data_IF_543338627781
#
_entry.id   IF_543338627781
#
_cell.length_a   1.000
_cell.length_b   1.000
_cell.length_c   1.000
_cell.angle_alpha   90.00
_cell.angle_beta   90.00
_cell.angle_gamma   90.00
#
_symmetry.space_group_name_H-M   'P 1'
#
loop_
_entity.id
_entity.type
_entity.pdbx_description
1 polymer ?
#
# COMPACT_ATOMS: atom_id res chain seq x y z
N UNK A 1 -11.23 -17.40 25.25
CA UNK A 1 -11.67 -16.42 24.31
C UNK A 1 -11.21 -15.69 24.12
N UNK A 2 -10.59 -15.90 22.49
CA UNK A 2 -9.53 -15.23 22.50
C UNK A 2 -9.14 -13.46 22.02
N UNK A 3 -8.56 -12.81 22.76
CA UNK A 3 -9.11 -11.14 22.99
C UNK A 3 -8.36 -11.06 21.61
N UNK A 4 -9.50 -10.13 20.53
CA UNK A 4 -9.62 -9.76 19.25
C UNK A 4 -8.31 -8.47 19.54
N UNK A 5 -7.40 -8.59 19.26
CA UNK A 5 -6.03 -7.51 19.38
C UNK A 5 -6.98 -5.95 19.12
N UNK A 6 -6.71 -4.81 19.18
CA UNK A 6 -7.21 -3.55 18.82
C UNK A 6 -6.84 -3.20 17.32
N UNK A 7 -5.71 -3.68 17.21
CA UNK A 7 -5.57 -3.83 15.48
C UNK A 7 -6.29 -5.08 14.73
N UNK A 8 -6.55 -5.42 15.22
CA UNK A 8 -7.79 -6.24 14.41
C UNK A 8 -9.37 -5.86 14.21
N UNK A 9 -9.32 -5.25 15.42
CA UNK A 9 -10.75 -3.96 15.44
C UNK A 9 -11.01 -2.96 14.82
N UNK A 10 -9.26 -2.81 14.68
CA UNK A 10 -9.24 -1.12 13.45
C UNK A 10 -8.74 -1.76 12.34
N UNK A 11 -8.55 -3.11 11.55
CA UNK A 11 -8.91 -3.59 10.29
C UNK A 11 -9.88 -3.63 10.09
N UNK A 12 -10.86 -4.45 11.21
CA UNK A 12 -11.98 -5.17 10.34
C UNK A 12 -12.80 -3.52 10.43
N UNK A 13 -12.69 -2.46 11.33
CA UNK A 13 -13.56 -1.29 10.91
C UNK A 13 -13.12 -0.47 9.87
N UNK A 14 -12.10 -0.76 9.43
CA UNK A 14 -11.68 0.08 8.16
C UNK A 14 -12.24 -0.96 6.92
N UNK A 15 -12.22 -1.87 7.19
CA UNK A 15 -12.64 -2.79 5.97
C UNK A 15 -14.33 -2.96 5.93
N UNK A 16 -15.33 -2.33 6.51
CA UNK A 16 -16.66 -2.09 6.99
C UNK A 16 -17.07 -0.35 6.37
N UNK A 17 -16.17 0.08 6.51
CA UNK A 17 -16.03 1.66 7.11
C UNK A 17 -15.65 2.27 5.57
N UNK A 18 -14.27 1.34 4.81
CA UNK A 18 -13.78 1.66 3.69
C UNK A 18 -14.65 1.30 2.49
N UNK A 19 -14.02 1.54 1.72
CA UNK A 19 -14.68 1.56 0.14
C UNK A 19 -15.30 0.71 -0.33
N UNK A 20 -15.40 -0.61 0.47
CA UNK A 20 -15.80 -1.77 -0.24
C UNK A 20 -17.02 -1.98 0.76
N UNK A 21 -17.26 -0.93 1.40
CA UNK A 21 -18.82 -0.73 2.09
C UNK A 21 -19.69 -0.22 1.03
N UNK A 22 -19.33 0.75 0.59
CA UNK A 22 -19.53 1.64 -0.66
C UNK A 22 -20.38 0.56 -2.35
N UNK A 23 -19.43 -0.27 -2.33
CA UNK A 23 -19.63 -1.16 -3.24
C UNK A 23 -20.85 -2.49 -2.64
N UNK A 24 -20.72 -2.74 -2.13
CA UNK A 24 -22.03 -3.58 -1.30
C UNK A 24 -23.19 -2.74 -1.61
N UNK A 25 -23.19 -1.42 -1.46
CA UNK A 25 -24.42 -0.91 -1.19
C UNK A 25 -24.73 -0.67 -2.98
N UNK A 26 -23.72 -0.20 -3.77
CA UNK A 26 -23.94 0.01 -5.11
C UNK A 26 -24.61 -1.22 -5.56
N UNK A 27 -24.21 -2.46 -5.32
CA UNK A 27 -24.79 -3.76 -6.18
C UNK A 27 -25.86 -4.24 -5.50
N UNK A 28 -26.18 -3.68 -3.98
CA UNK A 28 -27.39 -3.98 -3.73
C UNK A 28 -28.60 -3.43 -4.21
N UNK A 29 -27.99 -1.84 -4.61
CA UNK A 29 -29.48 -1.11 -4.96
C UNK A 29 -29.64 -1.58 -6.50
N UNK A 30 -28.49 -2.10 -7.40
CA UNK A 30 -28.42 -2.92 -8.52
C UNK A 30 -29.22 -3.60 -8.82
N UNK A 31 -29.00 -4.64 -7.74
CA UNK A 31 -30.34 -5.67 -7.45
C UNK A 31 -31.61 -5.67 -7.29
N UNK A 32 -31.90 -4.49 -6.49
CA UNK A 32 -33.39 -3.98 -5.82
C UNK A 32 -33.97 -3.24 -7.06
N UNK A 33 -33.33 -2.75 -7.78
CA UNK A 33 -33.90 -2.02 -9.53
C UNK A 33 -34.12 -2.69 -10.17
N UNK A 34 -32.86 -3.49 -10.59
CA UNK A 34 -33.69 -4.83 -11.69
C UNK A 34 -34.75 -5.65 -11.23
N UNK A 35 -34.79 -6.24 -10.53
CA UNK A 35 -35.85 -6.97 -9.60
C UNK A 35 -37.31 -6.38 -9.73
N UNK A 36 -37.49 -4.83 -10.02
CA UNK A 36 -37.97 -4.11 -9.69
C UNK A 36 -38.18 -3.43 -11.34
N UNK A 37 -37.35 -3.69 -12.21
CA UNK A 37 -37.56 -3.39 -13.38
C UNK A 37 -38.41 -4.59 -13.89
N UNK A 38 -37.96 -6.09 -13.80
CA UNK A 38 -38.61 -6.91 -14.22
C UNK A 38 -40.05 -7.09 -13.52
N UNK A 39 -40.33 -6.66 -12.44
CA UNK A 39 -41.64 -6.86 -11.97
C UNK A 39 -42.30 -5.83 -12.60
N UNK A 40 -41.95 -4.78 -13.15
CA UNK A 40 -43.18 -3.96 -14.18
C UNK A 40 -43.09 -4.42 -15.11
N UNK A 41 -44.85 -4.25 -15.53
CA UNK A 41 -45.32 -4.84 -16.62
C UNK A 41 -45.03 -3.55 -17.80
N UNK A 42 -44.35 -2.75 -17.46
CA UNK A 42 -44.54 -1.26 -18.29
C UNK A 42 -43.40 -1.28 -19.33
N UNK A 43 -44.16 -1.44 -20.27
CA UNK A 43 -42.94 -2.26 -21.82
C UNK A 43 -42.98 -0.43 -22.97
N UNK A 44 -43.59 0.44 -22.23
CA UNK A 44 -43.10 2.24 -22.74
C UNK A 44 -41.95 2.64 -22.31
N UNK A 45 -42.18 3.87 -23.29
CA UNK A 45 -40.86 4.74 -22.51
C UNK A 45 -40.15 4.66 -21.41
N UNK A 46 -41.16 4.60 -19.86
CA UNK A 46 -40.51 4.77 -18.89
C UNK A 46 -39.83 3.24 -18.52
N UNK A 47 -40.44 2.15 -18.99
CA UNK A 47 -39.58 1.04 -18.89
C UNK A 47 -38.05 1.13 -19.70
N UNK A 48 -37.76 1.55 -21.27
CA UNK A 48 -37.17 1.69 -21.76
C UNK A 48 -35.73 3.07 -20.87
N UNK A 49 -36.08 3.52 -19.97
CA UNK A 49 -35.46 4.96 -19.68
C UNK A 49 -34.76 4.26 -18.07
N UNK A 50 -35.42 3.19 -17.11
CA UNK A 50 -35.65 2.22 -16.41
C UNK A 50 -34.49 1.10 -16.44
N UNK A 51 -34.30 0.64 -17.96
CA UNK A 51 -33.23 -0.18 -18.69
C UNK A 51 -31.99 0.30 -18.66
N UNK A 52 -32.01 1.45 -19.06
CA UNK A 52 -30.80 2.51 -19.29
C UNK A 52 -30.02 3.06 -18.46
N UNK A 53 -31.15 3.41 -17.57
CA UNK A 53 -30.34 3.55 -15.85
C UNK A 53 -29.79 2.54 -15.66
N UNK A 54 -30.57 1.47 -15.76
CA UNK A 54 -29.53 -0.57 -15.39
C UNK A 54 -28.66 -0.83 -15.96
N UNK A 55 -27.82 -0.36 -17.00
CA UNK A 55 -27.05 -0.29 -17.75
C UNK A 55 -25.87 0.52 -17.23
N UNK A 56 -26.76 1.98 -17.03
CA UNK A 56 -25.77 2.99 -16.50
C UNK A 56 -25.16 2.47 -15.07
N UNK A 57 -26.08 1.81 -14.18
CA UNK A 57 -25.72 1.06 -12.96
C UNK A 57 -24.71 0.09 -13.02
N UNK A 58 -24.54 -0.71 -14.26
CA UNK A 58 -24.05 -1.74 -14.11
C UNK A 58 -22.10 -1.19 -14.84
N UNK A 59 -22.42 -0.20 -15.78
CA UNK A 59 -21.45 0.46 -15.94
C UNK A 59 -20.13 1.25 -14.90
N UNK A 60 -21.39 2.15 -13.80
CA UNK A 60 -20.52 2.26 -12.41
C UNK A 60 -19.78 1.35 -11.57
N UNK A 61 -20.39 -0.12 -11.40
CA UNK A 61 -20.33 -1.23 -10.96
C UNK A 61 -18.61 -1.53 -11.47
N UNK A 62 -18.63 -1.88 -12.62
CA UNK A 62 -17.61 -1.96 -13.41
C UNK A 62 -16.13 -1.65 -13.24
N UNK A 63 -16.85 0.08 -13.17
CA UNK A 63 -15.70 0.91 -13.39
C UNK A 63 -15.09 1.05 -12.11
N UNK A 64 -15.96 0.92 -10.73
CA UNK A 64 -15.49 1.30 -9.16
C UNK A 64 -14.47 -0.35 -9.25
N UNK A 65 -15.05 -1.54 -9.67
CA UNK A 65 -14.29 -2.60 -9.41
C UNK A 65 -12.99 -2.16 -10.24
N UNK A 66 -12.55 -1.89 -11.22
CA UNK A 66 -11.30 -1.65 -12.06
C UNK A 66 -10.34 -0.70 -11.28
N UNK A 67 -11.23 0.39 -10.70
CA UNK A 67 -10.61 1.38 -9.74
C UNK A 67 -9.60 0.50 -8.61
N UNK A 68 -10.61 -0.51 -8.18
CA UNK A 68 -10.49 -1.13 -6.97
C UNK A 68 -8.84 -1.97 -7.30
N UNK A 69 -9.26 -2.82 -8.77
CA UNK A 69 -8.26 -3.59 -8.20
C UNK A 69 -7.03 -3.29 -9.12
N UNK A 70 -7.49 -1.39 -10.13
CA UNK A 70 -5.54 -0.70 -10.06
C UNK A 70 -5.06 -0.29 -8.79
N UNK A 71 -5.85 -0.17 -8.04
CA UNK A 71 -5.17 0.59 -6.85
C UNK A 71 -4.62 -0.53 -5.66
N UNK A 72 -5.38 -2.28 -5.96
CA UNK A 72 -4.52 -3.03 -5.09
C UNK A 72 -3.27 -3.06 -6.17
N UNK A 73 -3.37 -2.81 -7.20
CA UNK A 73 -1.66 -4.03 -7.72
C UNK A 73 -0.86 -2.40 -7.59
N UNK A 74 -1.16 -1.37 -7.42
CA UNK A 74 -0.09 -0.03 -7.52
C UNK A 74 0.10 -0.35 -5.49
N UNK A 75 -0.98 -0.54 -4.63
CA UNK A 75 -0.22 -0.71 -3.20
C UNK A 75 0.75 -2.22 -3.42
N UNK A 76 0.33 -3.56 -3.88
CA UNK A 76 1.10 -4.64 -3.91
C UNK A 76 2.83 -4.14 -4.82
N UNK A 77 2.87 -3.10 -5.86
CA UNK A 77 4.08 -2.88 -6.40
C UNK A 77 4.61 -1.42 -5.16
N UNK A 78 3.93 -0.62 -4.59
CA UNK A 78 4.37 0.01 -3.46
C UNK A 78 5.44 -0.74 -2.38
N UNK A 79 4.33 -1.97 -2.03
CA UNK A 79 4.58 -2.74 -1.12
C UNK A 79 6.37 -3.32 -1.71
N UNK A 80 6.75 -3.90 -2.42
CA UNK A 80 7.71 -4.43 -2.97
C UNK A 80 8.90 -3.34 -3.07
N UNK A 81 8.90 -1.79 -3.11
CA UNK A 81 9.47 -1.09 -3.60
C UNK A 81 10.01 -0.70 -2.28
N UNK A 82 8.94 -0.40 -1.01
CA UNK A 82 9.22 -0.55 0.53
C UNK A 82 10.23 -1.19 1.00
N UNK A 83 9.69 -2.43 0.42
CA UNK A 83 10.61 -3.98 0.81
C UNK A 83 12.64 -3.54 0.11
N UNK A 84 12.43 -2.88 -0.54
CA UNK A 84 13.73 -2.81 -1.53
C UNK A 84 14.50 -1.55 -0.93
N UNK A 85 13.91 -0.60 -0.63
CA UNK A 85 14.39 0.16 -0.43
C UNK A 85 15.40 0.09 0.89
N UNK A 86 13.80 -0.75 2.05
CA UNK A 86 14.58 -0.77 3.37
C UNK A 86 15.60 -1.59 3.53
N UNK A 87 15.81 -2.62 2.33
CA UNK A 87 17.24 -3.32 2.31
C UNK A 87 18.50 -2.77 1.66
N UNK A 88 18.11 -1.75 0.92
CA UNK A 88 19.05 -0.64 0.38
C UNK A 88 19.61 -0.03 1.47
N UNK A 89 18.58 0.56 2.23
CA UNK A 89 18.91 1.33 3.79
C UNK A 89 20.03 0.20 4.87
N UNK A 90 19.34 -0.89 5.15
CA UNK A 90 20.75 -1.65 5.97
C UNK A 90 21.31 -1.87 5.12
N UNK A 91 21.78 -2.12 3.87
CA UNK A 91 23.23 -2.08 3.14
C UNK A 91 24.08 -1.06 3.29
N UNK A 92 23.58 0.24 2.97
CA UNK A 92 24.56 1.21 3.36
C UNK A 92 24.80 1.81 4.59
N UNK A 93 23.54 0.99 5.75
CA UNK A 93 23.80 1.29 7.23
C UNK A 93 25.04 0.21 7.60
N UNK A 94 25.10 -1.15 7.05
CA UNK A 94 26.59 -1.69 7.06
C UNK A 94 27.72 -1.53 6.45
N UNK A 95 27.76 -0.70 5.34
CA UNK A 95 28.98 -0.46 4.74
C UNK A 95 29.71 1.17 5.16
N UNK A 96 28.16 2.00 6.14
CA UNK A 96 28.69 2.77 6.59
C UNK A 96 29.39 2.52 8.11
N UNK A 97 29.08 1.49 8.45
CA UNK A 97 29.75 0.49 10.12
C UNK A 97 31.20 0.34 9.59
N UNK A 98 31.42 -0.23 8.34
CA UNK A 98 32.34 -1.15 8.01
C UNK A 98 33.38 0.43 7.38
N UNK A 99 32.93 1.34 7.33
CA UNK A 99 34.22 2.70 6.64
C UNK A 99 34.09 2.98 8.31
N UNK A 100 33.40 3.14 8.78
CA UNK A 100 33.85 3.76 10.46
C UNK A 100 35.12 3.43 11.03
N UNK A 101 34.84 1.90 10.82
CA UNK A 101 35.91 0.48 11.89
C UNK A 101 37.16 0.84 10.67
N UNK A 102 37.32 1.03 9.35
CA UNK A 102 38.63 0.67 8.45
C UNK A 102 39.30 2.55 9.01
N UNK A 103 38.46 3.79 9.14
CA UNK A 103 38.54 5.05 9.32
C UNK A 103 39.33 5.19 11.06
N UNK A 104 39.04 4.18 11.64
CA UNK A 104 39.38 3.74 13.21
C UNK A 104 41.07 3.67 12.92
N UNK A 105 40.96 2.49 12.44
CA UNK A 105 42.30 1.96 12.06
C UNK A 105 43.23 2.32 11.54
N UNK A 106 42.91 3.02 10.42
CA UNK A 106 43.76 4.30 9.89
C UNK A 106 44.01 5.40 10.57
N UNK A 107 43.20 5.66 11.14
CA UNK A 107 43.98 6.92 12.22
C UNK A 107 44.79 6.38 13.44
N UNK A 108 44.42 4.98 13.92
CA UNK A 108 45.43 4.73 15.13
C UNK A 108 46.36 4.18 14.13
N UNK A 109 46.48 3.28 12.91
CA UNK A 109 48.30 3.87 12.42
C UNK A 109 48.98 5.34 12.27
N UNK A 110 48.12 6.04 11.73
CA UNK A 110 48.65 7.57 11.65
C UNK A 110 49.03 7.87 12.79
N UNK A 111 48.58 7.79 13.56
CA UNK A 111 48.96 8.36 15.11
C UNK A 111 50.20 7.56 15.65
N UNK A 112 50.55 6.14 15.59
CA UNK A 112 51.96 5.70 15.65
C UNK A 112 52.70 5.69 14.33
N UNK A 113 52.76 6.38 13.53
CA UNK A 113 53.52 6.81 12.36
C UNK A 113 54.03 8.50 13.22
N UNK A 114 53.07 9.07 13.21
CA UNK A 114 53.33 10.30 14.30
C UNK A 114 54.28 10.30 15.33
N UNK A 115 54.27 9.14 16.08
CA UNK A 115 54.87 9.13 17.26
C UNK A 115 56.57 8.70 17.21
N UNK A 116 56.83 7.75 16.02
CA UNK A 116 57.86 7.36 15.86
C UNK A 116 58.40 8.28 14.72
N UNK A 117 57.66 9.32 13.81
CA UNK A 117 58.25 10.12 13.11
C UNK A 117 59.07 11.63 14.27
N UNK A 118 58.34 11.22 15.57
CA UNK A 118 58.84 12.72 16.18
C UNK A 118 60.12 12.23 17.12
N UNK A 119 59.95 10.45 17.67
CA UNK A 119 61.29 10.72 18.08
C UNK A 119 62.51 10.34 17.17
N UNK A 120 62.31 10.02 16.18
CA UNK A 120 63.21 10.04 15.08
C UNK A 120 63.93 11.35 14.88
N UNK A 121 63.29 12.59 15.10
CA UNK A 121 63.91 13.87 15.22
C UNK A 121 64.64 14.19 16.24
N UNK A 122 64.24 14.14 17.64
CA UNK A 122 64.75 14.14 18.91
C UNK A 122 66.61 13.27 19.38
N UNK A 123 66.84 12.31 18.02
CA UNK A 123 68.44 11.60 18.01
C UNK A 123 68.88 11.84 17.04
#
# INVERSE_FOLDING_TARGET
MSTISDDEIIKRKLLIEGESGNDDRRITLLLKNYLRWIASTDVGSEGSDAFQALIGSVYQCENSMEQAALVLNMNGEQQKQYTELFKDIENQMENARKRIEECKDELGTAKVIRKNRRGMKLV
#
